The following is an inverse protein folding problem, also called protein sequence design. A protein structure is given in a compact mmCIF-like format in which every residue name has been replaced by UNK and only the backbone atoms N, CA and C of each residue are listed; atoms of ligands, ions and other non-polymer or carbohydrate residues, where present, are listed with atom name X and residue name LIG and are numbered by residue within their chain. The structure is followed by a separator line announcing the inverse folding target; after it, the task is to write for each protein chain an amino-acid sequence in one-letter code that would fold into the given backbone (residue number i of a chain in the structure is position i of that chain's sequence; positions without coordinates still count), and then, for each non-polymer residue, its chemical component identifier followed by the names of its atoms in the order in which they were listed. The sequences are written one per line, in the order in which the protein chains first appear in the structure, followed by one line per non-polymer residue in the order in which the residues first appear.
data_IF_536071440373
#
_entry.id   IF_536071440373
#
_cell.length_a   1.000
_cell.length_b   1.000
_cell.length_c   1.000
_cell.angle_alpha   90.00
_cell.angle_beta   90.00
_cell.angle_gamma   90.00
#
_symmetry.space_group_name_H-M   'P 1'
#
loop_
_entity.id
_entity.type
_entity.pdbx_description
1 polymer ?
#
# COMPACT_ATOMS: atom_id res chain seq x y z
N UNK A 1 -28.25 4.29 14.16
CA UNK A 1 -29.58 4.91 13.46
C UNK A 1 -30.53 4.27 13.92
N UNK A 2 -31.40 4.42 14.74
CA UNK A 2 -32.59 3.15 15.71
C UNK A 2 -33.38 3.46 14.64
N UNK A 3 -33.98 4.37 13.93
CA UNK A 3 -35.23 4.08 13.24
C UNK A 3 -35.07 3.60 11.49
N UNK A 4 -33.76 3.30 11.10
CA UNK A 4 -33.24 3.46 9.97
C UNK A 4 -32.83 1.48 9.39
N UNK A 5 -33.34 1.04 8.78
CA UNK A 5 -32.65 -0.39 8.33
C UNK A 5 -31.95 0.03 7.17
N UNK A 6 -30.60 -0.53 6.82
CA UNK A 6 -30.50 -0.42 5.39
C UNK A 6 -31.08 -1.25 4.13
N UNK A 7 -31.55 -0.72 3.28
CA UNK A 7 -32.15 -1.85 2.02
C UNK A 7 -30.69 -1.92 1.25
N UNK A 8 -30.21 -1.40 0.25
CA UNK A 8 -29.48 -1.44 -0.22
C UNK A 8 -27.79 -0.72 -0.42
N UNK A 9 -27.17 -1.19 -1.17
CA UNK A 9 -25.66 -0.71 -1.48
C UNK A 9 -25.59 -0.34 -2.97
N UNK A 10 -25.11 0.48 -3.20
CA UNK A 10 -24.67 0.66 -4.82
C UNK A 10 -22.83 1.07 -4.99
N UNK A 11 -22.59 0.50 -5.33
CA UNK A 11 -20.99 1.46 -5.88
C UNK A 11 -20.71 2.08 -6.93
N UNK A 12 -20.69 3.76 -7.49
CA UNK A 12 -20.33 4.23 -8.14
C UNK A 12 -19.66 3.71 -9.08
N UNK A 13 -19.96 3.97 -10.14
CA UNK A 13 -18.43 3.69 -11.44
C UNK A 13 -17.02 4.37 -11.07
N UNK A 14 -16.18 3.70 -10.99
CA UNK A 14 -14.78 4.01 -10.76
C UNK A 14 -14.65 5.03 -11.88
N UNK A 15 -13.65 6.19 -11.76
CA UNK A 15 -12.89 6.87 -12.57
C UNK A 15 -11.27 5.99 -12.25
N UNK A 16 -10.98 5.35 -13.36
CA UNK A 16 -9.52 4.39 -13.38
C UNK A 16 -8.58 5.76 -12.83
N UNK A 17 -8.03 5.67 -11.57
CA UNK A 17 -6.82 6.28 -11.55
C UNK A 17 -5.67 6.96 -12.19
N UNK A 18 -5.18 5.58 -13.19
CA UNK A 18 -4.40 5.77 -14.41
C UNK A 18 -5.33 5.46 -15.83
N UNK A 19 -5.66 7.24 -16.24
CA UNK A 19 -6.38 7.10 -17.84
C UNK A 19 -4.98 6.58 -19.04
N UNK A 20 -6.12 6.27 -20.18
CA UNK A 20 -5.30 5.36 -20.84
C UNK A 20 -4.87 4.19 -21.23
N UNK A 21 -5.10 3.44 -20.54
CA UNK A 21 -4.40 2.12 -20.05
C UNK A 21 -5.30 1.44 -21.49
N UNK A 22 -4.85 -0.10 -21.87
CA UNK A 22 -5.09 -0.12 -23.37
C UNK A 22 -6.42 -1.20 -23.42
N UNK A 23 -7.34 -1.42 -24.49
CA UNK A 23 -8.59 -1.80 -24.10
C UNK A 23 -8.46 -3.42 -23.48
N UNK A 24 -7.04 -3.99 -23.62
CA UNK A 24 -6.74 -5.71 -23.63
C UNK A 24 -6.75 -5.64 -21.97
N UNK A 25 -6.43 -4.99 -21.30
CA UNK A 25 -6.08 -4.66 -19.96
C UNK A 25 -7.51 -5.16 -19.10
N UNK A 26 -7.15 -6.38 -18.45
CA UNK A 26 -8.10 -7.50 -18.00
C UNK A 26 -8.00 -6.49 -16.68
N UNK A 27 -9.85 -6.19 -16.23
CA UNK A 27 -10.26 -5.64 -15.28
C UNK A 27 -10.52 -6.66 -13.86
N UNK A 28 -10.32 -6.77 -12.82
CA UNK A 28 -10.46 -7.81 -11.63
C UNK A 28 -10.76 -7.29 -11.02
N UNK A 29 -12.37 -7.08 -10.49
CA UNK A 29 -13.34 -6.44 -8.97
C UNK A 29 -12.81 -7.65 -7.94
N UNK A 30 -12.32 -7.28 -7.07
CA UNK A 30 -12.36 -8.65 -6.03
C UNK A 30 -13.62 -7.53 -4.52
N UNK A 31 -14.28 -8.44 -4.47
CA UNK A 31 -15.27 -8.31 -3.39
C UNK A 31 -15.51 -9.13 -2.43
N UNK A 32 -15.76 -8.83 -0.72
CA UNK A 32 -16.10 -9.19 0.62
C UNK A 32 -16.32 -10.89 0.00
N UNK A 33 -16.84 -10.85 -0.94
CA UNK A 33 -18.16 -12.46 -1.25
C UNK A 33 -16.64 -13.37 -2.03
N UNK A 34 -15.82 -12.89 -2.71
CA UNK A 34 -14.79 -13.13 -4.05
C UNK A 34 -13.86 -14.19 -3.45
N UNK A 35 -13.19 -15.49 -3.73
CA UNK A 35 -12.91 -16.25 -3.60
C UNK A 35 -11.52 -16.38 -4.20
N UNK A 36 -10.44 -16.06 -3.07
CA UNK A 36 -9.06 -16.07 -3.83
C UNK A 36 -8.71 -17.24 -4.76
N UNK A 37 -9.12 -18.27 -4.77
CA UNK A 37 -8.55 -19.33 -5.66
C UNK A 37 -9.42 -19.59 -6.77
N UNK A 38 -10.33 -18.76 -6.90
CA UNK A 38 -11.12 -18.87 -8.35
C UNK A 38 -10.44 -17.47 -9.14
N UNK A 39 -10.23 -16.25 -8.42
CA UNK A 39 -9.83 -15.02 -8.93
C UNK A 39 -8.25 -15.30 -9.68
N UNK A 40 -8.06 -15.82 -8.84
CA UNK A 40 -6.08 -16.29 -9.06
C UNK A 40 -6.13 -17.14 -10.33
N UNK A 41 -7.21 -18.21 -10.36
CA UNK A 41 -6.74 -19.50 -11.65
C UNK A 41 -7.26 -19.00 -12.81
N UNK A 42 -8.47 -17.57 -12.62
CA UNK A 42 -8.96 -17.19 -13.52
C UNK A 42 -7.80 -16.15 -14.31
N UNK A 43 -7.17 -15.55 -13.39
CA UNK A 43 -6.02 -14.61 -13.86
C UNK A 43 -4.76 -14.81 -14.42
N UNK A 44 -4.25 -16.26 -13.62
CA UNK A 44 -3.40 -17.19 -13.89
C UNK A 44 -3.78 -17.68 -15.70
N UNK A 45 -4.89 -18.29 -15.56
CA UNK A 45 -5.36 -18.72 -17.51
C UNK A 45 -5.19 -17.81 -18.40
N UNK A 46 -5.68 -16.18 -18.15
CA UNK A 46 -5.52 -15.19 -18.76
C UNK A 46 -4.31 -14.26 -18.91
N UNK A 47 -3.41 -14.43 -17.83
CA UNK A 47 -2.36 -13.49 -18.21
C UNK A 47 -1.27 -14.98 -18.27
N UNK A 48 -1.50 -15.84 -18.62
CA UNK A 48 -0.43 -17.15 -19.53
C UNK A 48 -0.23 -16.96 -20.66
N UNK A 49 -1.78 -16.73 -20.96
CA UNK A 49 -1.98 -16.12 -22.66
C UNK A 49 -1.04 -15.14 -23.57
N UNK A 50 -0.41 -15.21 -24.13
CA UNK A 50 0.02 -13.78 -25.01
C UNK A 50 -0.86 -12.87 -25.65
N UNK A 51 -2.61 -12.95 -25.32
CA UNK A 51 -3.37 -11.86 -25.55
C UNK A 51 -3.51 -11.41 -24.34
N UNK A 52 -3.24 -11.67 -23.01
CA UNK A 52 -3.48 -10.51 -22.10
C UNK A 52 -2.12 -10.18 -21.57
N UNK A 53 -1.86 -8.89 -22.06
CA UNK A 53 -0.44 -8.59 -21.26
C UNK A 53 -0.85 -7.47 -19.83
N UNK A 54 -1.98 -7.51 -19.56
CA UNK A 54 -1.98 -6.49 -18.52
C UNK A 54 -3.37 -7.18 -17.81
N UNK A 55 -3.10 -7.12 -16.18
CA UNK A 55 -4.22 -7.44 -15.46
C UNK A 55 -4.37 -5.64 -14.23
N UNK A 56 -5.33 -5.94 -14.02
CA UNK A 56 -5.86 -4.69 -12.48
C UNK A 56 -6.78 -5.63 -11.63
N UNK A 57 -6.50 -5.59 -10.65
CA UNK A 57 -7.22 -5.47 -9.17
C UNK A 57 -7.74 -5.00 -8.55
N UNK A 58 -8.87 -4.77 -8.46
CA UNK A 58 -9.36 -3.44 -7.80
C UNK A 58 -10.25 -4.01 -6.03
N UNK A 59 -9.41 -3.84 -5.26
CA UNK A 59 -9.99 -3.94 -3.77
C UNK A 59 -10.76 -2.69 -3.14
N UNK A 60 -11.84 -2.61 -2.54
CA UNK A 60 -12.03 -1.70 -1.90
C UNK A 60 -12.60 -2.28 -0.28
N UNK A 61 -12.14 -1.14 0.88
CA UNK A 61 -12.60 -1.92 2.37
C UNK A 61 -12.36 -2.99 2.77
N UNK A 62 -12.96 -4.14 2.92
CA UNK A 62 -12.61 -5.20 3.27
C UNK A 62 -12.28 -6.03 2.21
N UNK A 63 -12.18 -5.96 1.09
CA UNK A 63 -11.56 -6.58 0.27
C UNK A 63 -10.17 -6.10 -0.82
N UNK A 64 -9.79 -5.10 0.14
CA UNK A 64 -8.31 -4.96 -0.52
C UNK A 64 -7.21 -5.31 0.42
N UNK A 65 -7.39 -6.64 1.02
CA UNK A 65 -6.48 -7.39 1.57
C UNK A 65 -6.49 -8.54 0.74
N UNK A 66 -7.52 -8.42 0.38
CA UNK A 66 -7.57 -9.69 -0.94
C UNK A 66 -6.94 -9.56 -2.49
N UNK A 67 -7.51 -8.15 -2.72
CA UNK A 67 -6.80 -7.82 -3.90
C UNK A 67 -5.03 -7.67 -3.97
N UNK A 68 -4.85 -7.28 -2.86
CA UNK A 68 -3.26 -7.26 -2.60
C UNK A 68 -2.49 -8.66 -2.16
N UNK A 69 -3.35 -9.79 -1.69
CA UNK A 69 -2.71 -11.53 -1.86
C UNK A 69 -3.10 -11.65 -3.20
N UNK A 70 -4.01 -11.47 -3.78
CA UNK A 70 -4.19 -11.90 -5.57
C UNK A 70 -3.27 -11.36 -6.15
N UNK A 71 -2.53 -10.05 -6.48
CA UNK A 71 -1.19 -9.48 -7.34
C UNK A 71 -0.15 -10.24 -6.26
N UNK A 72 0.07 -10.39 -5.25
CA UNK A 72 1.77 -11.09 -4.58
C UNK A 72 1.23 -12.49 -5.06
N UNK A 73 0.32 -13.06 -5.46
CA UNK A 73 0.68 -14.73 -5.10
C UNK A 73 1.13 -14.83 -6.83
N UNK A 74 0.09 -13.81 -7.87
CA UNK A 74 0.58 -14.00 -9.36
C UNK A 74 1.81 -13.26 -9.49
N UNK A 75 2.27 -12.48 -8.96
CA UNK A 75 3.83 -12.70 -9.21
C UNK A 75 4.96 -13.24 -8.65
N UNK A 76 4.22 -13.99 -7.70
CA UNK A 76 5.59 -15.07 -7.34
C UNK A 76 5.17 -16.50 -8.66
N UNK A 77 4.23 -16.75 -8.92
CA UNK A 77 3.60 -17.51 -10.04
C UNK A 77 4.40 -17.45 -11.60
N UNK A 78 4.03 -16.25 -11.77
CA UNK A 78 4.83 -14.82 -12.98
C UNK A 78 5.74 -14.31 -12.61
N UNK A 79 6.73 -14.93 -12.52
CA UNK A 79 7.50 -13.73 -12.37
C UNK A 79 7.95 -12.68 -13.72
N UNK A 80 8.74 -11.37 -13.54
CA UNK A 80 8.45 -10.38 -14.82
C UNK A 80 7.25 -9.74 -14.45
N UNK A 81 6.72 -9.55 -13.66
CA UNK A 81 5.47 -8.90 -13.83
C UNK A 81 5.82 -7.28 -13.28
N UNK A 82 5.95 -6.46 -14.23
CA UNK A 82 5.86 -5.01 -13.34
C UNK A 82 4.10 -4.62 -12.38
N UNK A 83 4.60 -4.00 -11.73
CA UNK A 83 3.46 -3.04 -10.54
C UNK A 83 3.38 -1.87 -10.79
N UNK A 84 1.93 -1.10 -10.86
CA UNK A 84 1.51 0.12 -10.54
C UNK A 84 0.36 0.35 -9.29
N UNK A 85 0.83 0.19 -8.30
CA UNK A 85 -0.02 0.88 -7.03
C UNK A 85 -0.74 2.09 -6.93
N UNK A 86 -2.26 2.25 -7.23
CA UNK A 86 -2.85 3.57 -6.88
C UNK A 86 -3.83 3.33 -5.83
N UNK A 87 -3.73 4.39 -4.97
CA UNK A 87 -4.90 4.59 -3.71
C UNK A 87 -5.93 5.61 -4.44
N UNK A 88 -7.00 5.56 -4.16
CA UNK A 88 -8.47 6.09 -4.21
C UNK A 88 -9.49 5.71 -3.01
N UNK A 89 -10.51 6.45 -3.52
CA UNK A 89 -11.37 6.13 -2.37
C UNK A 89 -12.86 6.09 -4.01
N UNK A 90 -13.20 4.71 -3.54
CA UNK A 90 -14.54 4.14 -4.17
C UNK A 90 -15.79 4.80 -3.28
N UNK A 91 -16.45 5.54 -3.93
CA UNK A 91 -17.91 5.80 -3.64
C UNK A 91 -18.97 4.74 -3.15
N UNK A 92 -19.62 4.77 -2.08
CA UNK A 92 -20.83 4.10 -2.31
C UNK A 92 -21.96 5.02 -1.60
N UNK A 93 -23.12 4.66 -2.51
CA UNK A 93 -24.54 5.01 -2.02
C UNK A 93 -25.44 4.00 -1.32
N UNK A 94 -25.34 4.15 0.09
CA UNK A 94 -26.25 3.33 0.90
C UNK A 94 -27.95 4.05 1.09
N UNK A 95 -28.78 3.00 0.57
CA UNK A 95 -30.56 3.59 0.44
C UNK A 95 -30.52 2.84 2.25
N UNK A 96 -31.44 3.61 2.84
CA UNK A 96 -32.00 3.11 4.10
C UNK A 96 -33.32 3.92 4.16
N UNK A 97 -34.47 2.68 4.80
CA UNK A 97 -35.79 3.43 4.69
C UNK A 97 -36.07 2.74 6.30
N UNK A 98 -36.89 3.96 6.35
CA UNK A 98 -37.81 3.94 7.90
C UNK A 98 -37.95 1.95 8.64
N UNK A 99 -37.34 1.84 9.75
CA UNK A 99 -37.75 0.53 10.04
C UNK A 99 -39.80 0.44 10.23
N UNK A 100 -40.04 1.62 10.25
CA UNK A 100 -41.66 1.54 10.82
C UNK A 100 -42.44 2.70 9.80
N UNK A 101 -42.55 2.26 8.84
CA UNK A 101 -43.29 2.93 7.67
C UNK A 101 -44.28 4.24 7.75
N UNK A 102 -45.15 3.70 8.82
CA UNK A 102 -46.36 5.24 9.31
C UNK A 102 -45.45 6.14 10.51
N UNK A 103 -44.44 5.57 10.67
CA UNK A 103 -43.66 7.13 11.38
C UNK A 103 -43.42 8.38 10.72
N UNK A 104 -43.58 8.30 9.73
CA UNK A 104 -43.48 9.50 8.87
C UNK A 104 -42.06 9.77 8.73
N UNK A 105 -41.29 9.14 8.47
CA UNK A 105 -40.33 9.52 8.03
C UNK A 105 -39.53 9.03 6.78
N UNK A 106 -39.05 10.20 6.07
CA UNK A 106 -38.15 10.06 4.81
C UNK A 106 -37.60 8.79 4.39
N UNK A 107 -37.30 8.38 3.47
CA UNK A 107 -35.97 7.03 2.96
C UNK A 107 -34.46 8.44 2.90
N UNK A 108 -33.73 7.45 3.25
CA UNK A 108 -32.76 8.57 3.69
C UNK A 108 -31.00 7.81 2.59
N UNK A 109 -30.65 8.30 1.76
CA UNK A 109 -29.21 8.00 1.23
C UNK A 109 -28.04 8.69 1.85
N UNK A 110 -27.38 7.71 2.36
CA UNK A 110 -25.76 8.16 3.18
C UNK A 110 -24.78 8.09 1.86
N UNK A 111 -23.98 8.64 1.47
CA UNK A 111 -22.99 8.50 0.77
C UNK A 111 -21.70 8.16 1.41
N UNK A 112 -20.69 7.19 0.96
CA UNK A 112 -19.33 6.91 2.37
C UNK A 112 -18.29 6.78 0.52
N UNK A 113 -16.90 7.32 1.23
CA UNK A 113 -15.86 7.40 0.66
C UNK A 113 -15.18 5.69 1.36
N UNK A 114 -14.75 4.65 0.25
CA UNK A 114 -14.15 3.66 0.97
C UNK A 114 -13.08 3.53 0.69
N UNK A 115 -12.46 3.66 0.98
CA UNK A 115 -10.66 3.27 1.21
C UNK A 115 -10.96 2.15 -0.10
N UNK A 116 -9.52 2.26 -0.94
CA UNK A 116 -9.83 1.08 -2.08
C UNK A 116 -8.05 1.43 -2.54
N UNK A 117 -8.04 0.20 -2.71
CA UNK A 117 -6.21 0.04 -3.84
C UNK A 117 -6.74 -0.55 -5.31
N UNK A 118 -6.14 -0.09 -6.05
CA UNK A 118 -5.58 -0.47 -8.12
C UNK A 118 -4.70 -1.24 -8.06
N UNK A 119 -4.39 -2.30 -8.67
CA UNK A 119 -3.24 -2.99 -8.47
C UNK A 119 -3.11 -3.17 -9.96
N UNK A 120 -1.63 -2.52 -10.97
CA UNK A 120 -1.79 -2.79 -12.51
C UNK A 120 -0.54 -4.08 -12.10
N UNK A 121 -0.97 -5.21 -12.85
CA UNK A 121 0.45 -6.23 -13.10
C UNK A 121 0.60 -6.32 -14.10
N UNK A 122 1.76 -5.93 -15.58
CA UNK A 122 1.73 -5.84 -16.71
C UNK A 122 3.24 -6.88 -16.90
N UNK A 123 3.30 -7.32 -18.19
CA UNK A 123 4.24 -8.12 -18.73
C UNK A 123 5.27 -7.34 -19.24
N UNK A 124 4.34 -6.10 -19.56
CA UNK A 124 6.10 -5.14 -20.57
C UNK A 124 6.10 -3.80 -19.40
N UNK A 125 7.15 -3.44 -19.67
CA UNK A 125 7.37 -2.21 -18.90
C UNK A 125 6.51 -0.86 -18.72
N UNK A 126 6.55 -0.59 -17.22
CA UNK A 126 6.13 0.65 -16.86
C UNK A 126 6.65 1.92 -16.54
N UNK A 127 6.51 2.85 -16.72
CA UNK A 127 7.24 3.91 -16.02
C UNK A 127 7.68 3.83 -14.53
N UNK A 128 8.88 3.75 -15.02
CA UNK A 128 9.34 3.81 -13.36
C UNK A 128 9.61 5.02 -12.43
N UNK A 129 9.23 6.06 -13.20
CA UNK A 129 9.20 7.37 -12.39
C UNK A 129 7.74 7.88 -11.51
N UNK A 130 6.67 6.81 -12.26
CA UNK A 130 5.60 6.91 -11.43
C UNK A 130 5.25 6.22 -10.06
N UNK A 131 4.61 7.19 -9.35
CA UNK A 131 4.45 6.87 -7.73
C UNK A 131 3.42 5.37 -7.38
N UNK A 132 4.39 5.05 -6.95
CA UNK A 132 3.78 3.93 -6.57
C UNK A 132 4.33 2.25 -7.55
N UNK A 133 5.22 2.89 -8.25
CA UNK A 133 5.48 1.79 -9.16
C UNK A 133 6.33 1.02 -8.53
N UNK A 134 6.82 -0.53 -9.31
CA UNK A 134 7.53 -1.57 -8.32
C UNK A 134 8.15 -2.29 -9.13
N UNK A 135 9.53 -2.68 -10.10
CA UNK A 135 9.87 -3.21 -10.81
C UNK A 135 9.64 -4.60 -10.12
N UNK A 136 9.68 -5.69 -11.24
CA UNK A 136 10.04 -7.47 -11.08
C UNK A 136 10.93 -7.84 -10.01
N UNK A 137 10.22 -8.82 -9.26
CA UNK A 137 11.33 -9.53 -8.41
C UNK A 137 11.62 -8.37 -7.12
N UNK A 138 11.40 -7.60 -6.86
CA UNK A 138 11.26 -6.31 -5.83
C UNK A 138 10.71 -6.95 -4.70
N UNK A 139 11.08 -7.04 -3.38
CA UNK A 139 10.49 -7.46 -2.05
C UNK A 139 9.59 -6.54 -1.82
N UNK A 140 8.69 -6.81 -0.79
CA UNK A 140 7.65 -6.01 -0.73
C UNK A 140 8.51 -5.18 0.37
N UNK A 141 7.84 -4.44 0.18
CA UNK A 141 8.16 -2.62 1.25
C UNK A 141 9.67 -2.28 0.67
N UNK A 142 10.63 -2.31 -0.22
CA UNK A 142 12.14 -1.88 -0.87
C UNK A 142 11.98 -1.18 -1.91
N UNK A 143 10.41 -0.96 -2.46
CA UNK A 143 10.21 -0.45 -3.70
C UNK A 143 10.77 0.93 -4.54
N UNK A 144 11.04 1.57 -3.44
CA UNK A 144 11.93 3.26 -2.83
C UNK A 144 13.10 3.35 -2.54
N UNK A 145 14.36 3.99 -2.71
CA UNK A 145 14.67 4.52 -1.10
C UNK A 145 14.20 5.51 -0.84
N UNK A 146 13.23 5.49 -0.01
CA UNK A 146 12.71 7.29 0.44
C UNK A 146 13.75 8.40 -0.26
N UNK A 147 13.98 9.50 -0.16
CA UNK A 147 15.09 10.58 -0.57
C UNK A 147 15.68 10.66 0.38
N UNK A 148 16.88 9.82 0.70
CA UNK A 148 17.67 10.32 1.75
C UNK A 148 18.04 11.75 1.83
N UNK A 149 17.38 12.03 3.25
CA UNK A 149 17.71 13.32 3.84
C UNK A 149 19.12 13.44 3.84
N UNK A 150 19.43 14.76 3.18
CA UNK A 150 20.86 14.69 3.93
C UNK A 150 21.68 14.77 5.01
N UNK A 151 22.56 14.01 5.39
CA UNK A 151 23.56 13.81 6.95
C UNK A 151 22.90 15.35 6.86
N UNK A 152 22.53 15.98 8.19
CA UNK A 152 22.81 16.64 9.13
C UNK A 152 23.96 16.79 9.21
N UNK A 153 24.76 17.84 9.32
CA UNK A 153 25.95 18.13 9.35
C UNK A 153 25.96 18.32 10.74
N UNK A 154 26.73 17.80 12.28
CA UNK A 154 26.31 18.10 13.19
C UNK A 154 27.36 19.77 12.94
N UNK A 155 26.76 20.58 13.24
CA UNK A 155 27.23 22.08 14.04
C UNK A 155 28.36 22.00 14.98
N UNK A 156 29.40 22.04 14.83
CA UNK A 156 30.60 22.47 16.04
C UNK A 156 29.59 23.04 17.38
N UNK A 157 29.38 22.41 18.07
CA UNK A 157 29.08 22.92 19.19
C UNK A 157 30.49 23.78 20.39
N UNK A 158 29.68 25.20 20.25
CA UNK A 158 30.80 26.14 20.58
C UNK A 158 31.25 25.81 22.06
N UNK A 159 32.64 25.78 22.33
CA UNK A 159 33.64 25.12 23.66
C UNK A 159 32.91 26.22 24.45
N UNK A 160 32.70 26.13 25.76
CA UNK A 160 32.85 27.24 26.46
C UNK A 160 34.13 27.22 26.91
N UNK A 161 34.53 28.57 27.59
CA UNK A 161 35.98 28.77 27.61
C UNK A 161 35.65 28.40 29.19
N UNK A 162 36.96 27.86 29.30
CA UNK A 162 37.31 27.29 31.12
C UNK A 162 38.29 28.34 31.59
N UNK A 163 37.79 28.91 33.00
CA UNK A 163 38.76 29.75 33.55
C UNK A 163 38.81 29.19 35.03
N UNK A 164 39.79 28.96 35.42
CA UNK A 164 40.36 28.86 36.43
C UNK A 164 40.38 27.13 37.38
N UNK A 165 41.66 26.62 37.36
CA UNK A 165 42.13 26.95 38.48
C UNK A 165 42.07 26.07 39.90
N UNK A 166 43.06 25.34 39.91
CA UNK A 166 43.49 24.78 41.09
C UNK A 166 43.20 23.14 41.12
N UNK A 167 44.77 22.06 40.81
CA UNK A 167 46.56 22.15 41.78
C UNK A 167 46.08 20.81 42.57
N UNK A 168 46.80 20.39 42.72
CA UNK A 168 47.73 18.76 43.72
C UNK A 168 47.06 17.45 42.66
N UNK A 169 48.36 16.44 42.24
CA UNK A 169 49.52 16.47 43.08
C UNK A 169 50.16 15.19 43.23
N UNK A 170 51.32 14.50 42.61
CA UNK A 170 51.73 13.20 43.05
C UNK A 170 51.66 12.23 42.21
N UNK A 171 51.90 11.39 41.42
CA UNK A 171 53.72 10.73 41.62
C UNK A 171 53.05 9.16 41.88
N UNK A 172 54.12 7.98 41.06
CA UNK A 172 55.36 8.18 40.20
C UNK A 172 55.55 6.40 40.25
N UNK A 173 56.05 6.04 39.22
CA UNK A 173 56.84 4.56 38.86
C UNK A 173 56.15 4.15 38.42
N UNK A 174 55.97 3.13 36.74
CA UNK A 174 57.15 2.01 37.20
C UNK A 174 56.73 0.44 37.83
N UNK A 175 56.41 -0.50 36.60
CA UNK A 175 56.53 -1.51 37.05
C UNK A 175 56.25 -2.54 36.00
N UNK A 176 56.95 -3.60 35.51
CA UNK A 176 57.00 -4.43 34.53
C UNK A 176 55.71 -5.79 34.40
N UNK A 177 55.48 -6.30 33.81
CA UNK A 177 54.87 -7.83 33.38
C UNK A 177 55.92 -8.87 33.83
N UNK A 178 55.37 -10.25 34.14
CA UNK A 178 54.42 -10.67 33.40
C UNK A 178 53.66 -12.08 34.15
N UNK A 179 52.61 -12.80 33.46
CA UNK A 179 52.09 -14.37 32.79
C UNK A 179 52.03 -15.25 34.01
N UNK A 180 50.33 -15.47 34.22
CA UNK A 180 50.00 -16.68 34.29
C UNK A 180 50.47 -17.82 35.52
N UNK A 181 49.70 -18.48 36.11
CA UNK A 181 48.90 -20.10 35.11
C UNK A 181 47.81 -19.87 34.40
#
# INVERSE_FOLDING_TARGET
MENYQKASSVEKPLVPPVPGLPPDTLEMRVRDGSKIRNLLGFALGRLESESTRRIVFIGAGRATGKAVTCAEILKRRLPGLHQLTKLHFQQTEDAWVPVVPEAGLDPLTVRRHVPAVWLLLSKDPLDPNEGGYQPPGAPPGLGQPLPRTPPHTPQPKRRPRTSGHWQGGGGGARGETPRRP
#
